data_IF_306722212969
#
_entry.id   IF_306722212969
#
_cell.length_a   1.000
_cell.length_b   1.000
_cell.length_c   1.000
_cell.angle_alpha   90.00
_cell.angle_beta   90.00
_cell.angle_gamma   90.00
#
_symmetry.space_group_name_H-M   'P 1'
#
loop_
_entity.id
_entity.type
_entity.pdbx_description
1 polymer ?
#
# COMPACT_ATOMS: atom_id res chain seq x y z
N UNK A 1 30.25 -3.16 26.98
CA UNK A 1 29.06 -2.45 26.61
C UNK A 1 28.95 -1.91 25.65
N UNK A 2 28.60 -2.56 24.28
CA UNK A 2 28.87 -2.24 23.18
C UNK A 2 27.40 -1.14 23.30
N UNK A 3 27.72 -0.15 22.59
CA UNK A 3 26.11 0.96 22.09
C UNK A 3 25.31 0.22 21.60
N UNK A 4 24.15 -0.04 22.03
CA UNK A 4 22.95 -0.19 21.61
C UNK A 4 21.87 0.32 20.59
N UNK A 5 22.58 2.00 20.44
CA UNK A 5 21.89 3.14 19.26
C UNK A 5 22.47 3.28 18.04
N UNK A 6 23.32 2.34 17.82
CA UNK A 6 23.56 2.28 16.28
C UNK A 6 22.69 2.34 15.34
N UNK A 7 22.28 4.16 15.13
CA UNK A 7 21.15 4.27 14.22
C UNK A 7 21.88 3.29 12.79
N UNK A 8 20.53 2.59 12.14
CA UNK A 8 20.52 1.90 11.08
C UNK A 8 20.58 2.81 9.66
N UNK A 9 21.81 2.88 9.46
CA UNK A 9 21.68 4.36 8.32
C UNK A 9 21.38 3.41 6.61
N UNK A 10 21.61 2.45 6.49
CA UNK A 10 20.68 1.26 5.52
C UNK A 10 19.93 1.91 5.55
N UNK A 11 18.20 1.52 6.97
CA UNK A 11 17.18 1.70 6.64
C UNK A 11 16.87 2.90 6.51
N UNK A 12 17.06 4.41 6.91
CA UNK A 12 17.19 5.43 6.77
C UNK A 12 17.69 5.83 4.84
N UNK A 13 18.67 5.62 4.48
CA UNK A 13 18.49 5.59 3.07
C UNK A 13 17.73 5.03 2.51
N UNK A 14 17.50 3.35 2.72
CA UNK A 14 16.36 2.67 1.98
C UNK A 14 14.90 3.50 1.98
N UNK A 15 14.28 4.10 3.06
CA UNK A 15 13.31 4.87 3.22
C UNK A 15 13.58 6.78 2.42
N UNK A 16 14.48 7.27 2.62
CA UNK A 16 14.58 8.15 1.58
C UNK A 16 14.83 7.74 -0.02
N UNK A 17 15.03 6.64 -0.35
CA UNK A 17 15.13 5.73 -1.80
C UNK A 17 13.49 5.88 -1.78
N UNK A 18 12.67 5.03 -0.99
CA UNK A 18 11.53 4.62 -1.28
C UNK A 18 10.38 5.67 -1.81
N UNK A 19 10.35 7.25 -0.61
CA UNK A 19 10.27 8.01 -0.81
C UNK A 19 10.26 8.94 -2.27
N UNK A 20 11.64 8.87 -3.01
CA UNK A 20 12.02 9.49 -3.71
C UNK A 20 11.09 8.97 -5.00
N UNK A 21 11.28 7.41 -5.13
CA UNK A 21 10.16 6.76 -5.76
C UNK A 21 8.83 6.71 -6.19
N UNK A 22 8.43 6.64 -4.67
CA UNK A 22 6.63 7.29 -4.74
C UNK A 22 6.29 8.95 -4.84
N UNK A 23 6.93 9.68 -5.10
CA UNK A 23 6.95 11.47 -5.30
C UNK A 23 7.04 10.86 -6.81
N UNK A 24 8.29 10.04 -7.33
CA UNK A 24 8.02 9.92 -8.79
C UNK A 24 6.80 9.22 -9.57
N UNK A 25 6.07 8.73 -9.03
CA UNK A 25 5.00 8.00 -9.37
C UNK A 25 3.69 9.15 -9.38
N UNK A 26 3.72 10.12 -8.19
CA UNK A 26 2.57 11.13 -7.92
C UNK A 26 2.94 12.17 -8.70
N UNK A 27 3.94 12.15 -8.99
CA UNK A 27 4.07 12.97 -10.44
C UNK A 27 3.47 12.57 -11.91
N UNK A 28 3.74 11.28 -11.84
CA UNK A 28 3.00 10.91 -13.08
C UNK A 28 1.49 10.61 -12.94
N UNK A 29 1.04 10.64 -12.06
CA UNK A 29 -0.30 10.52 -11.40
C UNK A 29 -0.93 11.92 -11.57
N UNK A 30 -0.65 13.03 -11.68
CA UNK A 30 -0.56 14.46 -11.85
C UNK A 30 -0.95 14.88 -10.19
N UNK A 31 -0.75 14.47 -9.18
CA UNK A 31 -0.86 14.38 -7.56
C UNK A 31 -2.33 14.38 -7.42
N UNK A 32 -3.58 13.56 -8.18
CA UNK A 32 -4.65 13.45 -7.82
C UNK A 32 -4.99 12.64 -6.89
N UNK A 33 -4.26 11.41 -7.16
CA UNK A 33 -4.39 10.23 -5.92
C UNK A 33 -6.11 9.95 -5.94
N UNK A 34 -6.77 10.12 -7.02
CA UNK A 34 -7.94 9.56 -7.03
C UNK A 34 -8.22 8.54 -8.25
N UNK A 35 -9.36 7.64 -8.35
CA UNK A 35 -9.47 7.26 -9.59
C UNK A 35 -9.94 8.41 -10.63
N UNK A 36 -9.90 8.21 -11.91
CA UNK A 36 -10.13 9.23 -12.85
C UNK A 36 -11.59 8.71 -13.36
N UNK A 37 -12.34 9.80 -14.04
CA UNK A 37 -13.27 9.27 -15.09
C UNK A 37 -13.26 8.35 -16.27
N UNK A 38 -13.51 8.01 -16.71
CA UNK A 38 -12.88 7.33 -18.07
C UNK A 38 -12.74 8.32 -19.44
N UNK A 39 -11.95 8.14 -19.95
CA UNK A 39 -11.03 8.81 -21.25
C UNK A 39 -10.52 9.86 -20.75
N UNK A 40 -10.61 10.43 -19.56
CA UNK A 40 -9.74 11.35 -19.28
C UNK A 40 -8.10 11.00 -19.01
N UNK A 41 -7.41 9.87 -18.95
CA UNK A 41 -6.40 9.47 -18.94
C UNK A 41 -5.76 8.86 -20.40
N UNK A 42 -6.71 8.71 -21.34
CA UNK A 42 -6.57 8.68 -22.71
C UNK A 42 -6.02 9.73 -23.46
N UNK A 43 -7.07 11.49 -22.64
CA UNK A 43 -6.96 12.66 -23.33
C UNK A 43 -5.65 12.95 -23.02
N UNK A 44 -4.94 12.56 -21.92
CA UNK A 44 -3.40 13.11 -21.80
C UNK A 44 -2.24 12.28 -22.54
N UNK A 45 -2.31 10.72 -22.96
CA UNK A 45 -1.26 10.41 -23.78
C UNK A 45 -1.57 10.69 -24.95
N UNK A 46 -0.53 11.03 -25.63
CA UNK A 46 -0.46 11.27 -26.38
C UNK A 46 0.38 10.70 -28.05
N UNK A 47 1.25 9.70 -27.04
CA UNK A 47 1.93 9.01 -27.84
C UNK A 47 2.78 7.65 -27.33
N UNK A 48 3.70 6.77 -28.45
CA UNK A 48 3.85 5.99 -27.49
C UNK A 48 5.30 5.67 -26.74
N UNK A 49 5.16 6.72 -26.65
CA UNK A 49 6.53 7.42 -26.12
C UNK A 49 5.29 7.12 -24.33
N UNK A 50 4.90 7.73 -24.26
CA UNK A 50 3.78 8.05 -23.13
C UNK A 50 3.23 6.36 -22.73
N UNK A 51 2.80 5.57 -23.72
CA UNK A 51 2.66 4.68 -22.96
C UNK A 51 3.91 3.19 -22.21
N UNK A 52 4.98 3.63 -23.09
CA UNK A 52 5.99 2.92 -22.51
C UNK A 52 6.52 3.34 -21.07
N UNK A 53 6.41 4.73 -21.14
CA UNK A 53 6.72 5.10 -20.01
C UNK A 53 5.96 4.74 -18.84
N UNK A 54 4.37 4.97 -19.00
CA UNK A 54 3.64 4.31 -18.21
C UNK A 54 3.59 2.61 -17.84
N UNK A 55 3.91 2.14 -19.32
CA UNK A 55 3.95 0.40 -18.94
C UNK A 55 5.65 -0.14 -18.00
N UNK A 56 6.00 1.23 -18.08
CA UNK A 56 7.27 1.08 -17.39
C UNK A 56 7.32 1.01 -15.62
N UNK A 57 6.85 2.78 -15.70
CA UNK A 57 6.33 2.88 -14.29
C UNK A 57 5.40 1.93 -13.18
N UNK A 58 4.85 1.23 -14.25
CA UNK A 58 3.34 0.48 -13.72
C UNK A 58 4.15 -0.79 -13.41
N UNK A 59 4.99 -1.71 -14.00
CA UNK A 59 5.49 -2.47 -13.90
C UNK A 59 6.80 -2.43 -12.65
N UNK A 60 7.68 -1.61 -12.71
CA UNK A 60 8.47 -1.26 -12.07
C UNK A 60 8.74 -0.10 -10.52
N UNK A 61 7.96 0.35 -10.62
CA UNK A 61 7.93 1.81 -10.09
C UNK A 61 6.11 1.89 -8.87
N UNK A 62 5.48 1.44 -9.75
CA UNK A 62 3.76 1.46 -9.40
C UNK A 62 3.54 0.24 -8.13
N UNK A 63 3.16 0.93 -7.22
CA UNK A 63 3.66 -0.56 -5.53
C UNK A 63 4.88 -0.92 -5.03
N UNK A 64 5.91 -0.83 -6.18
CA UNK A 64 7.31 -1.32 -5.15
C UNK A 64 7.75 -0.35 -4.43
N UNK A 65 7.89 1.06 -4.69
CA UNK A 65 7.78 1.85 -3.59
C UNK A 65 6.88 1.76 -2.17
N UNK A 66 5.85 1.84 -2.74
CA UNK A 66 4.53 1.50 -1.64
C UNK A 66 4.84 0.07 -0.82
N UNK A 67 5.08 -0.65 -1.11
CA UNK A 67 5.45 -2.18 0.08
C UNK A 67 6.83 -1.78 0.20
N UNK A 68 7.84 -1.51 -0.26
CA UNK A 68 9.12 -1.08 0.36
C UNK A 68 8.39 -0.43 1.53
N UNK A 69 8.07 0.83 1.32
CA UNK A 69 7.58 2.04 2.25
C UNK A 69 7.36 1.19 3.50
N UNK A 70 6.20 0.55 3.25
CA UNK A 70 5.23 0.11 4.12
C UNK A 70 6.18 -0.96 4.90
N UNK A 71 6.79 -1.64 4.35
CA UNK A 71 7.59 -2.93 4.91
C UNK A 71 9.08 -2.26 6.16
N UNK A 72 9.23 -1.11 5.42
CA UNK A 72 10.30 -0.09 6.66
C UNK A 72 9.65 0.39 7.62
N UNK A 73 8.19 0.68 7.57
CA UNK A 73 7.48 0.80 8.60
C UNK A 73 6.98 -0.51 9.73
N UNK A 74 7.42 -1.53 9.40
CA UNK A 74 7.05 -2.72 10.29
C UNK A 74 8.44 -3.11 11.09
N UNK A 75 9.40 -2.97 10.07
CA UNK A 75 10.80 -2.93 10.56
C UNK A 75 11.39 -1.97 11.05
N UNK A 76 11.04 -0.87 11.16
CA UNK A 76 11.21 0.64 12.24
C UNK A 76 10.26 0.25 13.82
N UNK A 77 9.27 -0.34 13.68
CA UNK A 77 8.29 -0.47 14.99
C UNK A 77 9.26 -2.10 15.36
N UNK A 78 9.65 -2.29 14.88
CA UNK A 78 10.56 -4.04 15.89
C UNK A 78 12.40 -3.08 16.22
N UNK A 79 12.71 -1.93 15.62
CA UNK A 79 13.62 -1.54 16.02
C UNK A 79 13.48 -0.90 16.93
N UNK A 80 12.51 0.14 17.10
CA UNK A 80 11.85 0.96 18.27
C UNK A 80 11.51 -0.03 19.25
N UNK A 81 11.10 -0.83 19.23
CA UNK A 81 10.50 -1.90 20.38
C UNK A 81 11.54 -2.45 20.98
N UNK A 82 12.64 -3.38 20.06
CA UNK A 82 14.12 -3.91 20.82
C UNK A 82 14.62 -2.79 21.48
N UNK A 83 15.02 -1.57 21.33
CA UNK A 83 15.66 -0.95 21.72
C UNK A 83 15.31 0.12 23.06
N UNK A 84 13.97 -0.60 23.77
CA UNK A 84 13.78 0.21 24.86
C UNK A 84 13.60 -1.14 26.12
N UNK A 85 14.49 -0.55 26.54
CA UNK A 85 15.46 -1.27 28.51
C UNK A 85 13.89 -1.37 29.38
N UNK A 86 13.61 -2.53 29.76
CA UNK A 86 12.89 -3.26 30.56
C UNK A 86 11.13 -2.70 31.31
N UNK A 87 10.78 -1.85 30.01
CA UNK A 87 8.71 -1.45 30.13
C UNK A 87 8.43 -1.28 28.93
N UNK A 88 8.14 -2.18 28.58
CA UNK A 88 6.78 -2.53 27.95
C UNK A 88 5.63 -1.44 27.76
N UNK A 89 5.13 -1.38 28.71
CA UNK A 89 3.87 -0.68 28.78
C UNK A 89 4.09 0.90 28.24
N UNK A 90 5.33 1.37 28.85
CA UNK A 90 6.09 2.86 28.10
C UNK A 90 6.24 2.69 26.78
N UNK A 91 6.65 1.90 26.29
CA UNK A 91 6.49 1.74 24.77
C UNK A 91 5.59 2.04 23.94
N UNK A 92 4.95 1.19 24.03
CA UNK A 92 3.57 1.17 23.37
C UNK A 92 2.95 2.51 23.55
N UNK A 93 2.77 2.94 24.72
CA UNK A 93 2.19 4.27 24.74
C UNK A 93 2.87 5.15 23.92
N UNK A 94 4.15 5.45 23.57
CA UNK A 94 4.75 6.40 22.86
C UNK A 94 4.52 6.24 21.39
N UNK A 95 4.94 5.24 21.34
CA UNK A 95 4.32 4.20 19.75
C UNK A 95 3.44 4.97 19.19
N UNK A 96 2.00 4.74 20.37
CA UNK A 96 0.70 5.13 20.01
C UNK A 96 0.60 6.78 20.02
N UNK A 97 1.43 7.40 21.00
CA UNK A 97 1.41 9.19 20.72
C UNK A 97 2.12 9.41 19.21
N UNK A 98 2.92 8.47 18.83
CA UNK A 98 3.41 9.15 17.57
C UNK A 98 2.65 9.06 16.36
N UNK A 99 1.67 7.59 16.44
CA UNK A 99 0.85 7.55 15.74
C UNK A 99 -0.26 8.08 15.34
N UNK A 100 -0.95 8.90 17.02
CA UNK A 100 -1.93 10.06 16.76
C UNK A 100 -1.08 11.49 16.10
N UNK A 101 -0.25 11.84 16.56
CA UNK A 101 0.55 13.23 15.76
C UNK A 101 0.80 12.80 14.06
N UNK A 102 1.07 11.40 13.72
CA UNK A 102 1.09 10.82 12.37
C UNK A 102 -0.80 10.86 11.51
N UNK A 103 -1.20 10.60 12.84
CA UNK A 103 -3.19 10.92 11.98
C UNK A 103 -3.10 12.17 11.96
N UNK A 104 -2.89 13.00 13.14
CA UNK A 104 -3.23 14.00 12.66
C UNK A 104 -2.52 15.05 11.62
N UNK A 105 -1.08 14.93 11.13
CA UNK A 105 -0.87 15.16 9.96
C UNK A 105 -1.14 14.83 8.81
N UNK A 106 -1.23 13.22 8.70
CA UNK A 106 -2.14 12.90 7.90
C UNK A 106 -3.53 13.32 7.25
N UNK A 107 -4.45 13.38 8.63
CA UNK A 107 -5.52 14.02 8.09
C UNK A 107 -5.43 15.82 7.61
N UNK A 108 -4.73 16.35 8.49
CA UNK A 108 -4.10 17.93 7.65
C UNK A 108 -3.93 18.01 5.90
N UNK A 109 -2.77 17.04 5.76
CA UNK A 109 -2.72 16.52 4.49
C UNK A 109 -3.08 16.03 3.38
N UNK A 110 -4.29 15.02 3.96
CA UNK A 110 -5.36 14.47 3.38
C UNK A 110 -6.34 15.56 2.54
N UNK A 111 -6.81 16.78 3.43
CA UNK A 111 -7.38 17.60 2.63
C UNK A 111 -7.24 18.64 2.01
N UNK A 112 -5.90 18.56 1.12
CA UNK A 112 -5.16 18.77 0.18
C UNK A 112 -4.54 18.06 -0.40
N UNK A 113 -4.57 16.65 -0.53
CA UNK A 113 -4.06 15.44 -1.01
C UNK A 113 -4.98 14.06 -0.83
N UNK A 114 -5.89 14.05 -1.70
CA UNK A 114 -6.59 12.12 -1.37
C UNK A 114 -5.71 10.90 -1.42
N UNK A 115 -4.99 11.12 -2.14
CA UNK A 115 -3.65 9.93 -1.83
C UNK A 115 -2.56 9.81 -0.96
N UNK A 116 -3.07 10.63 0.28
CA UNK A 116 -2.35 10.56 1.62
C UNK A 116 -2.23 9.34 2.23
N UNK A 117 -1.06 8.61 2.68
CA UNK A 117 -1.10 7.36 2.72
C UNK A 117 -0.72 7.13 4.64
N UNK A 118 -0.28 8.75 5.25
CA UNK A 118 0.09 9.18 6.66
C UNK A 118 -1.07 8.44 7.55
N UNK A 119 -2.14 8.55 6.95
CA UNK A 119 -3.39 8.66 8.01
C UNK A 119 -3.60 6.64 7.92
N UNK A 120 -3.73 5.85 6.99
CA UNK A 120 -3.84 4.95 6.94
C UNK A 120 -2.35 3.99 7.64
N UNK A 121 -1.26 4.67 7.21
CA UNK A 121 0.21 4.26 8.43
C UNK A 121 -0.41 4.53 9.93
N UNK A 122 -0.94 5.06 10.24
CA UNK A 122 -1.56 5.30 11.59
C UNK A 122 -2.51 4.76 12.17
N UNK A 123 -3.21 4.18 11.57
CA UNK A 123 -4.90 3.35 11.61
C UNK A 123 -4.11 2.18 11.60
N UNK A 124 -3.14 1.35 10.45
CA UNK A 124 -3.11 0.42 10.36
C UNK A 124 -1.64 -0.22 11.64
N UNK A 125 -1.07 1.14 12.01
CA UNK A 125 0.10 0.78 13.10
C UNK A 125 -0.46 0.30 14.60
N UNK A 126 -1.53 0.94 15.06
CA UNK A 126 -2.27 0.75 15.51
C UNK A 126 -2.69 -0.87 16.25
N UNK A 127 -2.79 -1.20 14.96
CA UNK A 127 -2.96 -2.80 15.01
C UNK A 127 -1.54 -3.39 15.10
N UNK A 128 -0.34 -2.61 14.56
CA UNK A 128 0.63 -4.00 14.74
C UNK A 128 1.09 -3.66 16.28
N UNK A 129 0.73 -3.30 17.28
CA UNK A 129 1.36 -3.08 18.17
C UNK A 129 1.14 -4.89 19.23
N UNK A 130 -0.12 -5.11 19.16
CA UNK A 130 -0.48 -6.62 19.59
C UNK A 130 0.48 -7.73 18.74
N UNK A 131 0.95 -7.25 17.37
CA UNK A 131 1.46 -8.59 16.83
C UNK A 131 3.15 -8.20 17.33
N UNK A 132 3.15 -7.69 17.91
CA UNK A 132 4.91 -7.75 18.90
C UNK A 132 5.26 -8.87 19.92
N UNK A 133 3.78 -9.28 20.26
CA UNK A 133 3.75 -10.08 21.13
C UNK A 133 3.45 -11.59 20.39
N UNK A 134 2.74 -11.68 19.47
CA UNK A 134 2.62 -12.91 18.49
C UNK A 134 3.73 -13.67 17.85
N UNK A 135 3.53 -15.26 18.20
CA UNK A 135 4.51 -15.68 17.56
C UNK A 135 5.01 -15.95 15.89
N UNK A 136 5.95 -15.72 15.48
CA UNK A 136 6.25 -15.67 14.32
C UNK A 136 5.69 -16.36 13.13
N UNK A 137 5.34 -18.09 13.44
CA UNK A 137 4.34 -18.60 12.72
C UNK A 137 3.89 -18.05 12.61
N UNK A 138 2.20 -17.37 13.54
CA UNK A 138 1.16 -16.75 12.89
C UNK A 138 1.45 -15.56 12.43
N UNK A 139 2.55 -14.65 12.65
CA UNK A 139 3.03 -13.51 12.02
C UNK A 139 3.05 -13.52 10.52
N UNK A 140 3.66 -15.11 10.17
CA UNK A 140 4.09 -15.67 8.65
C UNK A 140 3.00 -15.43 7.73
N UNK A 141 2.02 -16.38 8.84
CA UNK A 141 0.95 -17.11 8.59
C UNK A 141 0.20 -16.09 7.52
N UNK A 142 -0.78 -15.49 9.10
CA UNK A 142 -1.10 -13.90 8.71
C UNK A 142 -0.55 -13.07 7.25
N UNK A 143 0.57 -12.45 7.14
CA UNK A 143 1.07 -11.78 6.47
C UNK A 143 0.78 -12.87 5.26
N UNK A 144 1.38 -14.00 5.02
CA UNK A 144 0.60 -14.76 4.16
C UNK A 144 -0.67 -14.69 3.05
N UNK A 145 -1.76 -14.80 4.19
CA UNK A 145 -3.12 -14.91 3.89
C UNK A 145 -3.23 -13.59 3.33
N UNK A 146 -2.73 -12.35 3.96
CA UNK A 146 -2.72 -11.17 3.27
C UNK A 146 -2.76 -10.71 1.89
N UNK A 147 -1.34 -11.00 1.64
CA UNK A 147 -0.79 -11.28 0.64
C UNK A 147 -1.43 -12.01 -0.43
N UNK A 148 -1.92 -13.28 -0.09
CA UNK A 148 -2.79 -13.89 -1.32
C UNK A 148 -4.14 -13.43 -1.26
N UNK A 149 -4.59 -12.45 -0.87
CA UNK A 149 -5.78 -11.25 -1.19
C UNK A 149 -7.14 -11.82 0.23
N UNK A 150 -6.84 -12.53 0.44
CA UNK A 150 -7.65 -13.02 1.58
C UNK A 150 -8.61 -11.89 1.87
N UNK A 151 -8.12 -10.98 2.68
CA UNK A 151 -9.29 -9.97 3.03
C UNK A 151 -10.51 -9.36 1.56
N UNK A 152 -9.70 -9.29 0.42
CA UNK A 152 -10.68 -9.13 -0.90
C UNK A 152 -11.67 -10.00 -1.21
N UNK A 153 -11.31 -11.43 -0.57
CA UNK A 153 -12.15 -12.50 -1.03
C UNK A 153 -13.24 -12.54 -0.03
N UNK A 154 -12.79 -12.17 1.50
CA UNK A 154 -13.92 -11.87 1.74
C UNK A 154 -14.66 -10.64 1.56
N UNK A 155 -14.62 -9.64 1.56
CA UNK A 155 -15.32 -8.68 1.36
C UNK A 155 -16.03 -8.47 -0.32
N UNK A 156 -15.61 -9.39 -1.23
CA UNK A 156 -16.29 -9.73 -2.43
C UNK A 156 -17.16 -10.73 -2.42
N UNK A 157 -16.91 -11.93 -1.19
CA UNK A 157 -17.67 -12.93 -1.00
C UNK A 157 -19.26 -12.71 -0.28
N UNK A 158 -18.98 -11.35 0.63
CA UNK A 158 -20.33 -10.80 1.38
C UNK A 158 -20.61 -9.80 1.05
N UNK A 159 -19.73 -9.04 -0.05
CA UNK A 159 -20.89 -7.48 -0.95
C UNK A 159 -20.80 -7.52 -2.25
N UNK A 160 -19.93 -8.40 -2.96
CA UNK A 160 -20.06 -8.24 -4.18
C UNK A 160 -18.98 -7.04 -4.63
N UNK A 161 -19.33 -6.39 -6.09
CA UNK A 161 -18.12 -5.25 -6.25
C UNK A 161 -19.16 -3.95 -5.29
N UNK A 162 -19.85 -3.77 -4.28
CA UNK A 162 -20.48 -3.23 -3.68
C UNK A 162 -19.23 -2.49 -2.93
N UNK A 163 -19.43 -1.35 -2.78
CA UNK A 163 -18.42 -0.09 -1.99
C UNK A 163 -18.56 -0.74 -0.76
N UNK A 164 -18.05 -0.78 0.63
CA UNK A 164 -18.00 -0.47 2.06
C UNK A 164 -18.56 0.45 2.46
N UNK A 165 -17.94 1.57 1.94
CA UNK A 165 -18.13 2.85 2.89
C UNK A 165 -18.84 4.26 1.43
N UNK A 166 -18.92 3.79 0.33
CA UNK A 166 -19.84 5.22 -0.63
C UNK A 166 -20.88 3.77 -1.32
N UNK A 167 -22.26 4.94 -1.69
CA UNK A 167 -23.02 4.14 -2.58
C UNK A 167 -22.94 2.95 -3.48
N UNK A 168 -23.25 1.96 -3.57
CA UNK A 168 -22.92 1.11 -5.06
C UNK A 168 -21.95 0.63 -4.99
N UNK A 169 -21.52 -0.26 -6.68
CA UNK A 169 -20.33 -0.76 -7.03
C UNK A 169 -19.49 0.33 -7.22
N UNK A 170 -18.19 0.18 -7.28
CA UNK A 170 -16.97 0.41 -7.84
C UNK A 170 -17.35 0.77 -9.58
N UNK A 171 -17.77 2.53 -9.80
CA UNK A 171 -17.96 2.71 -11.13
C UNK A 171 -16.66 4.11 -11.52
N UNK A 172 -16.01 4.10 -12.28
CA UNK A 172 -15.39 5.44 -12.70
C UNK A 172 -16.56 6.22 -13.16
N UNK A 173 -17.68 6.05 -13.59
CA UNK A 173 -18.25 7.07 -13.92
C UNK A 173 -19.91 7.12 -13.25
N UNK A 174 -19.56 6.77 -12.16
CA UNK A 174 -20.29 6.85 -11.14
C UNK A 174 -20.80 9.05 -10.74
N UNK A 175 -21.14 9.05 -10.42
CA UNK A 175 -21.35 10.88 -9.58
C UNK A 175 -20.32 10.75 -8.88
N UNK A 176 -20.34 10.15 -8.05
CA UNK A 176 -19.55 10.25 -7.05
C UNK A 176 -18.47 10.95 -7.58
N UNK A 177 -17.47 10.15 -8.10
CA UNK A 177 -16.34 9.79 -9.15
C UNK A 177 -16.52 11.71 -9.85
N UNK A 178 -17.17 11.69 -10.62
CA UNK A 178 -17.12 12.67 -11.85
C UNK A 178 -17.25 14.14 -10.85
N UNK A 179 -17.86 14.22 -9.72
CA UNK A 179 -18.23 15.22 -9.40
C UNK A 179 -16.96 15.65 -7.96
N UNK A 180 -16.32 14.49 -8.33
CA UNK A 180 -15.27 14.66 -7.17
C UNK A 180 -13.92 15.44 -7.98
N UNK A 181 -13.82 14.42 -9.29
CA UNK A 181 -12.70 14.66 -10.16
C UNK A 181 -13.10 16.52 -10.85
N UNK A 182 -14.42 16.72 -10.87
CA UNK A 182 -14.56 17.67 -11.73
C UNK A 182 -14.63 19.23 -10.33
N UNK A 183 -14.77 18.90 -9.07
CA UNK A 183 -14.14 20.04 -7.98
C UNK A 183 -13.06 20.27 -7.92
N UNK A 184 -12.18 19.12 -8.07
CA UNK A 184 -10.46 19.24 -7.68
C UNK A 184 -9.90 19.62 -9.15
N UNK A 185 -10.67 19.87 -10.37
CA UNK A 185 -10.12 20.36 -11.30
C UNK A 185 -10.63 21.87 -11.18
N UNK A 186 -11.70 22.40 -11.23
CA UNK A 186 -12.30 23.27 -11.47
C UNK A 186 -12.66 24.10 -10.09
N UNK A 187 -12.73 23.43 -8.69
CA UNK A 187 -13.47 24.06 -7.77
C UNK A 187 -12.64 24.91 -6.98
N UNK A 188 -12.21 25.65 -5.88
CA UNK A 188 -12.11 26.63 -4.98
C UNK A 188 -11.15 25.85 -3.81
N UNK A 189 -10.50 25.97 -3.22
CA UNK A 189 -9.32 25.86 -2.37
C UNK A 189 -10.63 24.58 -1.40
N UNK A 190 -11.37 25.60 -0.53
CA UNK A 190 -12.66 25.47 -0.04
C UNK A 190 -13.50 24.35 -0.41
N UNK A 191 -13.77 24.10 -1.51
CA UNK A 191 -14.28 23.03 -2.05
C UNK A 191 -13.47 21.81 -1.95
N UNK A 192 -12.43 21.80 -2.36
CA UNK A 192 -11.56 20.85 -2.24
C UNK A 192 -11.36 20.47 -0.89
N UNK A 193 -11.25 21.36 -0.01
CA UNK A 193 -10.82 20.90 1.65
C UNK A 193 -12.15 20.07 1.92
N UNK A 194 -13.64 20.85 1.76
CA UNK A 194 -15.09 19.70 2.77
C UNK A 194 -14.78 18.90 1.53
N UNK A 195 -14.76 18.58 -0.11
CA UNK A 195 -15.05 17.10 -0.37
C UNK A 195 -14.05 16.08 0.10
N UNK A 196 -12.68 16.45 -0.04
CA UNK A 196 -11.60 15.84 0.95
C UNK A 196 -11.69 15.21 1.96
N UNK A 197 -12.65 16.34 3.20
CA UNK A 197 -13.06 15.69 4.48
C UNK A 197 -13.66 14.80 4.30
N UNK A 198 -14.98 14.32 3.55
CA UNK A 198 -15.92 13.62 3.55
C UNK A 198 -15.65 12.28 2.39
N UNK A 199 -16.11 13.06 1.27
CA UNK A 199 -16.19 11.96 0.14
C UNK A 199 -14.43 11.54 -0.06
N UNK A 200 -13.59 12.19 -0.13
CA UNK A 200 -12.43 11.79 -0.42
C UNK A 200 -11.89 10.50 0.56
N UNK A 201 -12.02 10.84 1.70
CA UNK A 201 -11.76 9.60 2.81
C UNK A 201 -12.79 8.38 2.40
N UNK A 202 -14.23 8.78 2.71
CA UNK A 202 -14.89 7.35 2.22
C UNK A 202 -14.34 6.73 1.12
N UNK A 203 -14.17 7.21 -0.11
CA UNK A 203 -13.79 6.41 -1.46
C UNK A 203 -12.27 6.06 -1.04
N UNK A 204 -11.65 6.85 0.17
CA UNK A 204 -9.85 5.99 0.21
C UNK A 204 -10.52 5.05 1.59
N UNK A 205 -11.16 4.96 1.90
CA UNK A 205 -11.46 3.67 2.83
C UNK A 205 -11.79 2.52 1.95
N UNK A 206 -12.81 2.59 1.04
CA UNK A 206 -13.32 1.64 -0.14
C UNK A 206 -12.02 1.34 -1.20
N UNK A 207 -11.38 2.11 -1.31
CA UNK A 207 -10.16 1.44 -1.83
C UNK A 207 -8.89 0.56 -1.01
N UNK A 208 -8.69 0.98 0.18
CA UNK A 208 -8.28 0.17 1.40
C UNK A 208 -8.76 -1.10 2.02
N UNK A 209 -9.78 -0.62 2.10
CA UNK A 209 -10.51 -2.57 2.78
C UNK A 209 -11.53 -2.76 2.02
N UNK A 210 -11.76 -2.08 1.05
CA UNK A 210 -13.15 -3.04 -0.33
C UNK A 210 -11.70 -4.37 -0.90
N UNK A 211 -12.84 -4.55 -2.13
CA UNK A 211 -11.98 -5.24 -3.03
C UNK A 211 -10.32 -4.91 -3.93
N UNK A 212 -10.28 -3.24 -3.90
CA UNK A 212 -8.93 -3.36 -3.79
C UNK A 212 -8.05 -3.72 -2.79
N UNK A 213 -8.26 -3.99 -1.58
CA UNK A 213 -7.67 -4.59 -0.44
C UNK A 213 -6.34 -3.86 0.12
N UNK A 214 -6.12 -2.70 -0.47
CA UNK A 214 -4.70 -2.11 -0.24
C UNK A 214 -4.53 -1.74 0.98
N UNK A 215 -4.98 -1.64 2.10
CA UNK A 215 -4.92 -1.64 3.58
C UNK A 215 -4.45 -2.94 3.87
N UNK A 216 -5.11 -3.89 3.70
CA UNK A 216 -4.67 -5.27 4.05
C UNK A 216 -3.19 -5.31 3.29
N UNK A 217 -2.54 -5.47 2.28
CA UNK A 217 -1.53 -5.74 1.77
C UNK A 217 -0.54 -4.72 2.29
N UNK A 218 -0.63 -3.71 2.94
CA UNK A 218 -0.20 -2.72 3.79
C UNK A 218 0.35 -2.72 5.00
N UNK A 219 -0.96 -3.71 5.45
CA UNK A 219 -0.94 -4.35 6.78
C UNK A 219 0.33 -5.82 7.07
N UNK A 220 0.39 -6.28 5.59
CA UNK A 220 0.77 -7.64 5.07
C UNK A 220 2.41 -7.20 5.29
N UNK A 221 2.80 -5.85 4.16
CA UNK A 221 4.19 -5.50 4.21
C UNK A 221 4.47 -5.04 5.89
N UNK A 222 3.61 -4.57 6.88
CA UNK A 222 3.84 -4.16 8.24
C UNK A 222 4.44 -5.27 8.67
N UNK A 223 3.90 -6.36 9.37
CA UNK A 223 3.48 -8.41 9.98
C UNK A 223 5.03 -8.64 8.85
N UNK A 224 5.66 -8.55 7.59
CA UNK A 224 7.11 -9.00 7.23
C UNK A 224 7.96 -8.17 7.80
N UNK A 225 7.98 -6.57 7.60
CA UNK A 225 8.73 -5.55 8.04
C UNK A 225 9.08 -6.10 9.79
N UNK A 226 8.12 -6.75 10.18
CA UNK A 226 8.06 -7.07 11.81
C UNK A 226 9.12 -8.17 11.98
N UNK A 227 8.55 -9.08 11.15
CA UNK A 227 8.81 -10.93 10.77
C UNK A 227 10.84 -10.60 10.94
N UNK A 228 10.84 -9.93 9.53
CA UNK A 228 12.17 -9.60 8.99
C UNK A 228 13.08 -9.29 10.22
N UNK A 229 12.46 -8.04 10.90
CA UNK A 229 13.21 -7.40 12.17
C UNK A 229 13.52 -8.41 13.33
N UNK A 230 12.38 -9.26 13.56
CA UNK A 230 13.05 -10.18 14.34
C UNK A 230 14.17 -11.30 14.32
N UNK A 231 13.71 -11.33 13.04
CA UNK A 231 14.55 -12.41 12.06
C UNK A 231 16.49 -11.68 12.71
N UNK A 232 16.29 -10.86 12.83
CA UNK A 232 17.55 -9.68 12.69
C UNK A 232 18.64 -9.89 11.20
N UNK A 233 18.15 -9.92 10.20
CA UNK A 233 18.07 -10.17 8.76
C UNK A 233 19.87 -9.47 8.68
N UNK A 234 18.85 -7.83 8.47
CA UNK A 234 19.97 -6.94 8.37
C UNK A 234 21.13 -6.70 9.20
N UNK A 235 21.22 -7.43 10.28
CA UNK A 235 22.36 -7.09 11.32
C UNK A 235 23.32 -8.31 10.72
N UNK A 236 23.22 -9.46 10.11
CA UNK A 236 24.04 -10.84 9.92
C UNK A 236 23.59 -10.56 8.70
N UNK A 237 24.04 -10.00 7.65
CA UNK A 237 23.55 -10.38 6.28
C UNK A 237 24.04 -10.32 5.48
N UNK A 238 25.98 -10.62 5.58
CA UNK A 238 27.15 -11.14 4.90
C UNK A 238 26.85 -12.84 5.57
N UNK A 239 26.61 -13.40 6.87
CA UNK A 239 26.17 -14.56 6.93
C UNK A 239 25.07 -15.28 6.22
N UNK A 240 23.95 -14.18 5.56
CA UNK A 240 22.90 -14.98 5.39
C UNK A 240 22.91 -14.99 3.30
N UNK A 241 24.07 -15.13 3.06
CA UNK A 241 23.97 -14.83 1.17
C UNK A 241 23.16 -15.91 0.81
N UNK A 242 23.19 -17.21 1.12
CA UNK A 242 22.49 -18.22 0.47
C UNK A 242 20.82 -17.78 0.99
N UNK A 243 20.19 -16.97 1.82
CA UNK A 243 18.74 -16.86 2.02
C UNK A 243 19.04 -15.38 0.74
N UNK A 244 19.49 -14.78 1.47
CA UNK A 244 19.10 -13.51 0.18
C UNK A 244 19.16 -13.94 -1.23
N UNK A 245 20.07 -14.80 -1.55
CA UNK A 245 20.03 -14.92 -3.12
C UNK A 245 18.33 -15.79 -3.52
N UNK A 246 17.79 -17.08 -2.11
CA UNK A 246 16.74 -17.50 -2.61
C UNK A 246 15.51 -16.45 -2.75
N UNK A 247 15.67 -15.09 -1.90
CA UNK A 247 15.02 -14.79 -1.41
C UNK A 247 14.79 -13.76 -2.96
N UNK A 248 16.27 -13.42 -3.74
CA UNK A 248 16.25 -12.64 -4.04
C UNK A 248 15.43 -13.29 -5.84
N UNK A 249 15.87 -14.54 -6.23
CA UNK A 249 15.34 -15.55 -6.99
C UNK A 249 13.62 -16.08 -6.90
N UNK A 250 13.21 -16.24 -5.51
CA UNK A 250 11.95 -16.34 -5.73
C UNK A 250 11.05 -14.97 -5.70
N UNK A 251 11.37 -13.93 -5.53
CA UNK A 251 10.66 -12.70 -6.14
C UNK A 251 11.15 -12.67 -7.71
N UNK A 252 12.05 -12.37 -7.93
CA UNK A 252 12.49 -12.76 -9.92
C UNK A 252 11.46 -13.30 -10.33
N UNK A 253 11.02 -15.21 -9.92
CA UNK A 253 10.14 -16.20 -10.02
C UNK A 253 8.53 -14.86 -9.82
N UNK A 254 8.06 -15.11 -8.62
CA UNK A 254 6.88 -13.95 -8.57
C UNK A 254 6.32 -13.44 -8.88
N UNK A 255 7.34 -12.06 -9.91
CA UNK A 255 7.44 -11.20 -10.73
C UNK A 255 7.09 -11.65 -11.94
N UNK A 256 7.70 -12.54 -12.57
CA UNK A 256 7.61 -13.05 -13.93
C UNK A 256 6.19 -14.12 -13.70
N UNK A 257 5.82 -14.65 -13.01
CA UNK A 257 4.54 -15.46 -12.87
C UNK A 257 3.71 -14.60 -12.44
N UNK A 258 3.59 -13.37 -11.71
CA UNK A 258 2.44 -12.47 -11.73
C UNK A 258 2.18 -12.00 -12.70
N UNK A 259 3.07 -11.23 -14.24
CA UNK A 259 2.99 -10.90 -15.15
C UNK A 259 2.21 -11.89 -15.92
N UNK A 260 2.77 -13.35 -16.22
CA UNK A 260 1.81 -13.73 -16.89
C UNK A 260 0.57 -14.32 -16.32
N UNK A 261 -0.06 -14.15 -14.97
CA UNK A 261 -1.00 -14.16 -14.73
C UNK A 261 -1.89 -13.01 -15.00
N UNK A 262 -1.58 -11.72 -14.86
CA UNK A 262 -2.11 -10.56 -15.04
C UNK A 262 -2.53 -10.22 -16.42
N UNK A 263 -1.70 -10.58 -17.57
CA UNK A 263 -2.16 -10.73 -19.22
C UNK A 263 -2.82 -11.81 -19.13
N UNK A 264 -2.59 -13.01 -18.79
CA UNK A 264 -3.51 -13.99 -19.10
C UNK A 264 -5.42 -13.75 -18.60
N UNK A 265 -5.27 -13.36 -17.31
CA UNK A 265 -6.46 -13.13 -16.83
C UNK A 265 -7.04 -11.60 -17.50
N UNK A 266 -6.41 -10.54 -17.56
CA UNK A 266 -6.82 -9.41 -18.13
C UNK A 266 -7.49 -9.29 -19.90
N UNK A 267 -6.74 -10.11 -20.32
CA UNK A 267 -6.86 -11.01 -21.74
C UNK A 267 -8.25 -11.68 -21.37
N UNK A 268 -8.66 -12.33 -20.80
CA UNK A 268 -10.34 -12.48 -20.83
C UNK A 268 -11.01 -11.80 -20.83
N UNK A 269 -11.36 -10.70 -19.52
CA UNK A 269 -11.74 -9.99 -19.09
C UNK A 269 -11.89 -8.36 -20.31
N UNK A 270 -10.96 -8.46 -21.03
CA UNK A 270 -11.10 -7.57 -22.32
C UNK A 270 -11.06 -6.03 -21.70
N UNK A 271 -11.34 -5.33 -22.45
CA UNK A 271 -11.02 -3.65 -22.46
C UNK A 271 -11.80 -2.72 -20.97
N UNK A 272 -13.04 -3.34 -21.07
CA UNK A 272 -14.08 -3.18 -20.57
C UNK A 272 -14.32 -3.85 -18.96
N UNK A 273 -12.80 -4.42 -17.85
CA UNK A 273 -12.90 -4.75 -17.27
C UNK A 273 -13.80 -4.58 -16.16
N UNK A 274 -14.84 -5.05 -15.99
CA UNK A 274 -15.89 -4.91 -14.72
C UNK A 274 -15.29 -5.54 -13.63
N UNK A 275 -15.10 -5.10 -12.17
CA UNK A 275 -14.59 -5.80 -11.07
C UNK A 275 -15.93 -6.49 -9.88
N UNK A 276 -16.62 -7.46 -11.07
CA UNK A 276 -18.05 -7.80 -10.54
C UNK A 276 -17.77 -9.35 -10.51
N UNK A 277 -16.60 -9.90 -10.74
CA UNK A 277 -16.94 -11.62 -10.62
C UNK A 277 -15.74 -11.70 -10.00
N UNK A 278 -15.54 -13.21 -9.64
CA UNK A 278 -14.14 -13.52 -9.80
C UNK A 278 -12.90 -14.15 -10.40
N UNK A 279 -12.87 -13.80 -11.56
CA UNK A 279 -11.60 -13.18 -12.19
C UNK A 279 -11.10 -12.33 -12.35
N UNK A 280 -11.83 -11.33 -12.19
CA UNK A 280 -11.32 -9.63 -11.66
C UNK A 280 -10.90 -9.82 -10.15
N UNK A 281 -11.15 -10.38 -9.57
CA UNK A 281 -10.98 -10.92 -7.97
C UNK A 281 -8.88 -11.36 -7.72
N UNK A 282 -9.21 -12.42 -9.15
CA UNK A 282 -8.13 -13.27 -9.44
C UNK A 282 -6.87 -12.46 -10.22
N UNK A 283 -7.44 -11.50 -10.78
CA UNK A 283 -6.53 -10.41 -11.09
C UNK A 283 -5.54 -9.26 -10.35
N UNK A 284 -6.80 -8.53 -9.36
CA UNK A 284 -6.36 -7.70 -8.48
C UNK A 284 -5.09 -8.14 -7.56
N UNK A 285 -5.22 -9.70 -7.18
CA UNK A 285 -4.58 -10.47 -6.48
C UNK A 285 -3.14 -10.93 -7.14
N UNK A 286 -3.46 -11.24 -8.99
CA UNK A 286 -2.15 -11.09 -9.12
C UNK A 286 -1.38 -9.95 -9.85
N UNK A 287 -1.71 -8.49 -9.56
CA UNK A 287 -1.37 -6.99 -9.13
C UNK A 287 -0.54 -6.79 -8.04
N UNK A 288 -1.46 -7.58 -7.15
CA UNK A 288 -0.74 -7.41 -5.44
C UNK A 288 0.33 -8.20 -5.44
N UNK A 289 0.58 -9.31 -6.05
CA UNK A 289 1.67 -10.88 -6.40
C UNK A 289 2.89 -9.79 -6.74
N UNK A 290 2.14 -9.08 -8.35
CA UNK A 290 3.79 -8.45 -8.60
C UNK A 290 4.20 -7.36 -7.50
N UNK A 291 3.65 -6.80 -7.19
CA UNK A 291 4.52 -5.46 -5.38
C UNK A 291 4.95 -6.44 -4.59
N UNK A 292 4.96 -7.58 -4.84
CA UNK A 292 5.90 -8.28 -3.87
C UNK A 292 7.14 -8.73 -4.38
N UNK A 293 6.79 -9.36 -5.96
CA UNK A 293 7.85 -9.77 -6.67
C UNK A 293 8.76 -8.76 -6.68
#
# INVERSE_FOLDING_TARGET
MGNTNKRMDIVDALRGFSLAGIVIVHVVENYIGAPFPEGVMEATHLGITDNIVDGFIFLFLRGKFFALFSFLFGLSFFIQMANVNDKESSFAGRFLWRLIILLVIGYLHSLFYRGDILTIYAFLGIFLIPFYKINNKWVLGITTLLFIGFGRYLVFGFYGNDNLFTPGPFDLNSPLIVDYFNTIKNGTLWQVFETNAIDGHLMKMDFQLGIFSRGYLTFGFFLLGLYVGRLQLFRNFMDQKKLVKNVLWGSVVLFVVSIGLIIGIFSQLGPEAKFDNWIAMFGLTALDLNNIG
#
